data_IF_525229407795
#
_entry.id   IF_525229407795
#
_cell.length_a   1.000
_cell.length_b   1.000
_cell.length_c   1.000
_cell.angle_alpha   90.00
_cell.angle_beta   90.00
_cell.angle_gamma   90.00
#
_symmetry.space_group_name_H-M   'P 1'
#
loop_
_entity.id
_entity.type
_entity.pdbx_description
1 polymer ?
#
# COMPACT_ATOMS: atom_id res chain seq x y z
N UNK A 1 -9.14 -7.40 -15.13
CA UNK A 1 -7.75 -7.59 -14.63
C UNK A 1 -8.31 -7.73 -13.36
N UNK A 2 -8.21 -9.39 -12.73
CA UNK A 2 -8.14 -8.97 -11.10
C UNK A 2 -7.10 -10.03 -10.49
N UNK A 3 -7.17 -9.43 -9.38
CA UNK A 3 -5.89 -10.11 -8.51
C UNK A 3 -5.98 -11.69 -7.87
N UNK A 4 -5.34 -12.90 -7.94
CA UNK A 4 -5.29 -14.07 -7.25
C UNK A 4 -5.92 -13.99 -6.25
N UNK A 5 -6.98 -14.78 -5.95
CA UNK A 5 -7.76 -16.13 -6.84
C UNK A 5 -8.29 -15.14 -7.69
N UNK A 6 -8.03 -15.38 -9.13
CA UNK A 6 -8.80 -14.43 -9.90
C UNK A 6 -10.52 -14.83 -9.82
N UNK A 7 -11.45 -13.64 -8.96
CA UNK A 7 -13.09 -13.82 -9.24
C UNK A 7 -13.24 -12.57 -9.81
N UNK A 8 -14.10 -12.60 -10.49
CA UNK A 8 -15.15 -11.94 -11.38
C UNK A 8 -15.98 -11.14 -10.74
N UNK A 9 -16.17 -11.37 -9.35
CA UNK A 9 -17.25 -10.83 -8.49
C UNK A 9 -16.33 -9.11 -7.96
N UNK A 10 -17.22 -8.13 -7.67
CA UNK A 10 -17.14 -7.00 -7.53
C UNK A 10 -16.81 -7.70 -5.90
N UNK A 11 -16.44 -7.93 -5.68
CA UNK A 11 -16.31 -7.96 -3.84
C UNK A 11 -14.91 -6.90 -3.79
N UNK A 12 -15.02 -5.94 -2.80
CA UNK A 12 -14.11 -5.68 -1.86
C UNK A 12 -12.50 -5.92 -1.46
N UNK A 13 -11.69 -5.38 -2.06
CA UNK A 13 -10.35 -5.79 -1.35
C UNK A 13 -10.11 -5.96 0.09
N UNK A 14 -9.87 -7.51 -0.03
CA UNK A 14 -9.32 -7.68 1.81
C UNK A 14 -7.53 -7.09 1.75
N UNK A 15 -7.69 -7.46 3.06
CA UNK A 15 -6.03 -6.83 3.45
C UNK A 15 -6.08 -7.99 4.48
N UNK A 16 -4.86 -8.95 4.78
CA UNK A 16 -4.04 -9.73 5.40
C UNK A 16 -3.33 -8.90 6.14
N UNK A 17 -3.95 -8.68 7.62
CA UNK A 17 -2.77 -7.84 8.58
C UNK A 17 -2.05 -8.97 8.88
N UNK A 18 -0.09 -9.30 9.21
CA UNK A 18 0.17 -10.13 9.92
C UNK A 18 1.09 -8.98 10.65
N UNK A 19 0.56 -8.70 11.99
CA UNK A 19 1.09 -7.88 13.24
C UNK A 19 2.48 -8.79 13.59
N UNK A 20 2.85 -10.03 13.15
CA UNK A 20 4.20 -10.79 13.61
C UNK A 20 4.86 -10.28 12.33
N UNK A 21 4.32 -9.87 11.25
CA UNK A 21 5.78 -9.91 10.07
C UNK A 21 5.85 -8.88 10.25
N UNK A 22 7.66 -8.49 9.54
CA UNK A 22 8.12 -7.20 9.68
C UNK A 22 7.63 -6.38 8.36
N UNK A 23 7.08 -5.05 8.78
CA UNK A 23 6.82 -4.39 7.45
C UNK A 23 7.97 -3.30 6.80
N UNK A 24 9.58 -3.76 6.86
CA UNK A 24 10.49 -3.96 6.18
C UNK A 24 11.00 -4.46 5.28
N UNK A 25 10.14 -5.74 5.76
CA UNK A 25 9.74 -7.02 4.52
C UNK A 25 8.66 -7.21 3.27
N UNK A 26 7.76 -6.02 3.56
CA UNK A 26 6.58 -5.67 3.28
C UNK A 26 5.60 -6.66 3.07
N UNK A 27 5.62 -7.99 3.91
CA UNK A 27 4.49 -8.55 4.25
C UNK A 27 3.84 -8.36 5.71
N UNK A 28 3.66 -7.44 5.96
CA UNK A 28 2.78 -6.93 7.35
C UNK A 28 1.33 -6.38 6.88
N UNK A 29 1.22 -5.99 5.92
CA UNK A 29 -0.07 -5.66 4.96
C UNK A 29 0.02 -6.43 3.74
N UNK A 30 -1.03 -7.62 3.33
CA UNK A 30 -0.87 -7.95 2.42
C UNK A 30 -2.84 -8.16 1.37
N UNK A 31 -2.60 -6.90 0.46
CA UNK A 31 -3.94 -6.56 0.20
C UNK A 31 -4.20 -7.44 -0.94
N UNK A 32 -5.44 -7.32 -1.35
CA UNK A 32 -5.98 -8.34 -2.49
C UNK A 32 -6.25 -7.10 -3.40
N UNK A 33 -4.71 -6.85 -4.34
CA UNK A 33 -5.07 -5.19 -5.18
C UNK A 33 -4.64 -5.40 -6.53
N UNK A 34 -5.19 -4.73 -7.32
CA UNK A 34 -4.60 -4.71 -8.93
C UNK A 34 -2.79 -4.04 -9.00
N UNK A 35 -2.25 -4.63 -9.44
CA UNK A 35 -0.72 -3.71 -9.35
C UNK A 35 -0.19 -3.27 -10.97
N UNK A 36 0.21 -1.76 -11.17
CA UNK A 36 0.64 -1.86 -12.25
C UNK A 36 2.37 -1.34 -11.93
N UNK A 37 3.61 -1.22 -12.93
CA UNK A 37 4.97 -0.58 -12.98
C UNK A 37 4.53 0.30 -14.22
N UNK A 38 5.17 1.37 -13.68
CA UNK A 38 5.53 2.63 -14.63
C UNK A 38 7.16 2.34 -14.91
N UNK A 39 7.55 1.55 -15.56
CA UNK A 39 8.42 0.66 -16.50
C UNK A 39 9.30 1.23 -17.83
N UNK A 40 10.27 1.70 -18.33
CA UNK A 40 10.79 1.56 -19.42
C UNK A 40 10.97 0.80 -20.35
N UNK A 41 11.04 0.29 -21.12
CA UNK A 41 11.07 -0.82 -21.92
C UNK A 41 12.30 -1.28 -21.95
N UNK A 42 13.60 -0.60 -21.81
CA UNK A 42 14.46 -0.73 -21.67
C UNK A 42 15.27 -1.63 -20.88
N UNK A 43 14.16 -0.95 -19.61
CA UNK A 43 14.04 -1.59 -18.04
C UNK A 43 13.45 -2.67 -17.92
N UNK A 44 12.41 -2.88 -18.72
CA UNK A 44 11.57 -4.49 -18.55
C UNK A 44 12.15 -5.97 -18.18
N UNK A 45 13.53 -5.68 -18.26
CA UNK A 45 13.89 -7.40 -18.56
C UNK A 45 14.18 -7.63 -17.13
N UNK A 46 14.29 -6.89 -16.21
CA UNK A 46 14.46 -7.25 -14.84
C UNK A 46 12.94 -7.88 -14.41
N UNK A 47 12.14 -7.12 -14.64
CA UNK A 47 10.85 -7.28 -14.70
C UNK A 47 9.78 -8.60 -15.04
N UNK A 48 10.32 -8.61 -16.04
CA UNK A 48 9.62 -9.99 -16.82
C UNK A 48 10.48 -11.24 -16.45
N UNK A 49 11.97 -11.22 -16.10
CA UNK A 49 12.49 -12.39 -14.98
C UNK A 49 11.83 -12.67 -14.06
N UNK A 50 11.45 -11.55 -13.18
CA UNK A 50 10.70 -11.61 -12.09
C UNK A 50 9.29 -12.64 -11.70
N UNK A 51 8.15 -11.69 -13.21
CA UNK A 51 6.67 -11.90 -12.88
C UNK A 51 6.57 -12.82 -14.44
N UNK A 52 6.70 -11.89 -15.25
CA UNK A 52 6.48 -12.98 -16.62
C UNK A 52 6.34 -12.24 -18.13
N UNK A 53 7.05 -12.98 -19.13
CA UNK A 53 7.39 -11.84 -20.73
C UNK A 53 6.23 -11.46 -21.02
N UNK A 54 5.13 -11.74 -20.62
CA UNK A 54 3.51 -11.38 -20.94
C UNK A 54 2.94 -10.01 -20.37
N UNK A 55 2.26 -9.02 -20.56
CA UNK A 55 1.67 -7.76 -19.87
C UNK A 55 1.13 -7.24 -20.54
N UNK A 56 -0.04 -6.51 -20.20
CA UNK A 56 -0.65 -5.06 -20.96
C UNK A 56 -0.38 -3.83 -20.76
N UNK A 57 -0.52 -3.14 -21.14
CA UNK A 57 -0.32 -1.54 -20.25
C UNK A 57 -1.58 -0.58 -21.27
N UNK A 58 -1.74 0.48 -20.17
CA UNK A 58 -3.06 1.29 -20.11
C UNK A 58 -2.48 2.73 -19.92
N UNK A 59 -3.13 3.66 -20.55
CA UNK A 59 -2.75 5.13 -20.40
C UNK A 59 -2.85 5.28 -19.24
N UNK A 60 -1.91 6.46 -18.45
CA UNK A 60 -2.23 6.90 -16.91
C UNK A 60 -3.11 7.51 -16.38
N UNK A 61 -4.08 7.52 -17.49
CA UNK A 61 -5.01 8.67 -17.18
C UNK A 61 -6.30 7.84 -16.79
N UNK A 62 -5.92 6.26 -17.46
CA UNK A 62 -7.04 5.15 -17.96
C UNK A 62 -7.01 4.89 -16.05
N UNK A 63 -5.92 4.82 -15.95
CA UNK A 63 -5.42 3.86 -14.19
C UNK A 63 -5.75 4.87 -13.13
N UNK A 64 -5.98 6.12 -13.26
CA UNK A 64 -6.05 7.43 -12.57
C UNK A 64 -7.69 7.39 -12.82
N UNK A 65 -8.11 7.40 -13.32
CA UNK A 65 -9.85 7.16 -13.58
C UNK A 65 -10.21 6.12 -13.13
N UNK A 66 -9.88 5.24 -12.89
CA UNK A 66 -9.90 3.96 -11.91
C UNK A 66 -9.87 3.77 -10.41
N UNK A 67 -8.98 5.05 -10.01
CA UNK A 67 -8.99 5.02 -8.64
C UNK A 67 -7.47 4.65 -8.52
N UNK A 68 -6.50 4.40 -9.65
CA UNK A 68 -5.00 4.33 -9.40
C UNK A 68 -3.95 5.51 -8.69
N UNK A 69 -2.92 5.06 -7.76
CA UNK A 69 -2.51 5.91 -7.32
C UNK A 69 -0.98 5.02 -7.29
N UNK A 70 0.28 5.73 -7.34
CA UNK A 70 1.61 5.54 -7.17
C UNK A 70 1.75 5.08 -5.60
N UNK A 71 2.32 4.31 -5.61
CA UNK A 71 2.56 4.13 -3.66
C UNK A 71 3.99 5.08 -3.22
N UNK A 72 4.11 4.80 -2.02
CA UNK A 72 5.05 5.38 -1.32
C UNK A 72 5.71 4.63 -1.03
N UNK A 73 6.95 5.07 -1.30
CA UNK A 73 8.60 4.19 -1.51
C UNK A 73 9.09 4.84 0.13
N UNK A 74 9.93 3.91 0.87
CA UNK A 74 9.89 4.51 2.10
C UNK A 74 11.71 3.37 1.62
N UNK A 75 12.92 4.70 1.87
CA UNK A 75 14.18 4.16 1.89
C UNK A 75 14.44 3.53 3.37
N UNK A 76 15.29 2.09 3.60
CA UNK A 76 14.72 1.69 5.31
C UNK A 76 15.89 2.83 6.21
N UNK A 77 17.01 3.09 5.69
CA UNK A 77 18.04 3.67 6.04
C UNK A 77 17.81 4.51 6.74
N UNK A 78 16.81 5.47 5.68
CA UNK A 78 16.90 6.97 6.06
C UNK A 78 16.44 7.48 7.39
N UNK A 79 17.50 8.74 7.61
CA UNK A 79 17.20 9.04 9.16
C UNK A 79 16.43 9.33 9.47
N UNK A 80 15.75 9.35 10.95
CA UNK A 80 14.46 9.71 11.48
C UNK A 80 14.73 9.62 12.99
N UNK A 81 14.00 11.10 13.33
CA UNK A 81 13.87 10.98 15.14
C UNK A 81 13.11 10.42 15.70
N UNK A 82 13.22 9.72 16.76
CA UNK A 82 12.29 9.02 17.45
C UNK A 82 12.41 10.34 19.03
N UNK A 83 11.58 10.24 19.56
CA UNK A 83 11.41 11.43 20.51
C UNK A 83 11.12 10.20 21.95
N UNK A 84 11.66 10.66 22.51
CA UNK A 84 11.09 9.81 24.07
C UNK A 84 10.11 9.33 24.72
N UNK A 85 9.47 8.68 24.72
CA UNK A 85 8.56 9.15 25.67
C UNK A 85 7.93 9.80 26.92
N UNK A 86 7.66 10.65 27.11
CA UNK A 86 7.27 11.30 28.84
C UNK A 86 6.20 10.98 29.46
N UNK A 87 6.78 11.03 30.94
CA UNK A 87 6.13 10.32 31.79
C UNK A 87 3.97 10.65 31.61
N UNK A 88 3.30 10.15 32.24
CA UNK A 88 2.04 10.73 32.23
C UNK A 88 1.70 11.92 32.96
N UNK A 89 2.86 11.90 34.17
CA UNK A 89 2.54 13.00 34.86
C UNK A 89 3.09 14.50 34.30
N UNK A 90 4.53 14.51 33.32
CA UNK A 90 4.73 15.29 32.50
C UNK A 90 3.94 15.64 31.55
N UNK A 91 2.84 14.60 30.52
CA UNK A 91 1.63 14.91 30.04
C UNK A 91 1.08 15.37 30.20
N UNK A 92 0.08 15.35 31.47
CA UNK A 92 -0.58 16.13 32.22
C UNK A 92 -0.48 17.26 32.46
N UNK A 93 1.02 17.51 33.03
CA UNK A 93 1.50 19.32 33.48
C UNK A 93 1.40 19.70 31.98
N UNK A 94 1.87 19.18 31.03
CA UNK A 94 1.58 20.16 29.80
C UNK A 94 0.36 20.29 28.87
N UNK A 95 -0.50 19.61 29.03
CA UNK A 95 -1.95 19.69 28.59
C UNK A 95 -2.65 20.61 29.08
N UNK A 96 -2.28 20.69 30.72
CA UNK A 96 -2.68 21.74 31.30
C UNK A 96 -2.22 22.96 30.83
N UNK A 97 -1.20 23.51 31.24
CA UNK A 97 -0.39 24.37 30.54
C UNK A 97 -1.33 24.90 28.89
N UNK A 98 -1.13 23.90 28.61
CA UNK A 98 -1.66 24.51 26.77
C UNK A 98 -3.11 24.07 26.65
N UNK A 99 -3.82 23.80 28.00
CA UNK A 99 -5.57 24.09 27.66
C UNK A 99 -6.33 23.05 26.59
N UNK A 100 -5.56 21.39 26.38
CA UNK A 100 -6.35 20.90 25.37
C UNK A 100 -4.85 20.38 25.15
N UNK A 101 -5.24 19.52 23.66
CA UNK A 101 -4.36 18.20 23.07
C UNK A 101 -3.28 19.13 22.24
N UNK A 102 -3.37 20.28 21.56
CA UNK A 102 -2.21 20.71 21.09
C UNK A 102 -1.23 21.23 21.77
N UNK A 103 -0.71 19.72 22.48
CA UNK A 103 0.34 20.22 23.60
C UNK A 103 2.05 20.53 22.51
N UNK A 104 2.30 21.68 22.73
CA UNK A 104 3.60 22.64 22.51
C UNK A 104 4.98 21.29 23.38
N UNK A 105 5.46 20.28 22.57
CA UNK A 105 6.28 19.62 23.35
C UNK A 105 7.85 20.63 22.96
N UNK A 106 8.36 20.98 23.94
CA UNK A 106 10.17 21.69 23.64
C UNK A 106 11.02 20.15 23.72
N UNK A 107 11.86 21.16 23.48
CA UNK A 107 13.26 19.78 22.85
C UNK A 107 13.02 18.46 23.85
N UNK A 108 12.46 17.43 23.39
CA UNK A 108 12.62 16.35 23.83
C UNK A 108 13.46 15.56 23.55
N UNK A 109 14.21 15.26 24.44
CA UNK A 109 15.20 13.95 24.33
C UNK A 109 15.00 13.20 22.91
N UNK A 110 15.94 12.77 22.03
CA UNK A 110 15.66 12.19 20.94
C UNK A 110 16.43 11.25 20.67
N UNK A 111 16.45 9.99 19.67
CA UNK A 111 17.37 8.85 19.68
C UNK A 111 17.33 9.00 17.79
N UNK A 112 18.45 9.01 17.13
CA UNK A 112 18.51 8.90 16.01
C UNK A 112 18.69 7.25 15.69
N UNK A 113 17.85 7.06 15.17
CA UNK A 113 17.11 6.00 14.24
C UNK A 113 16.38 5.89 12.57
N UNK A 114 16.91 4.53 12.03
CA UNK A 114 16.23 4.91 10.56
C UNK A 114 14.85 4.53 10.16
N UNK A 115 14.13 5.16 9.50
CA UNK A 115 12.89 5.13 8.61
C UNK A 115 12.59 3.66 9.35
N UNK A 116 13.53 1.94 8.90
CA UNK A 116 12.37 1.15 8.97
C UNK A 116 12.34 0.84 10.47
N UNK A 117 13.14 0.98 11.50
CA UNK A 117 12.71 1.34 13.07
C UNK A 117 11.66 2.10 13.10
N UNK A 118 12.00 3.07 12.88
CA UNK A 118 10.84 4.28 13.40
C UNK A 118 9.59 3.69 12.87
N UNK A 119 8.81 3.18 11.91
CA UNK A 119 7.87 2.87 11.29
C UNK A 119 7.45 1.29 12.06
N UNK A 120 8.56 0.25 12.26
CA UNK A 120 8.06 -0.93 13.46
C UNK A 120 7.52 -0.20 14.51
N UNK A 121 8.33 0.62 15.00
CA UNK A 121 7.82 0.86 16.14
C UNK A 121 6.54 1.86 16.70
N UNK A 122 5.91 2.33 15.25
CA UNK A 122 5.03 2.64 15.38
C UNK A 122 3.98 2.47 14.86
N UNK A 123 3.87 1.75 14.16
CA UNK A 123 3.23 0.69 13.83
C UNK A 123 2.36 -0.48 15.07
N UNK A 124 4.12 -0.82 15.48
CA UNK A 124 3.35 -1.36 16.50
C UNK A 124 2.56 -0.83 17.62
N UNK A 125 2.87 0.63 17.86
CA UNK A 125 1.88 1.64 18.62
C UNK A 125 0.48 1.53 18.15
N UNK A 126 0.55 1.24 16.92
CA UNK A 126 -1.02 2.09 15.79
C UNK A 126 -1.62 0.58 16.60
N UNK A 127 -1.27 -0.99 15.89
CA UNK A 127 -1.80 -2.03 16.40
C UNK A 127 -1.94 -2.26 17.74
N UNK A 128 -1.52 -2.16 18.66
CA UNK A 128 -1.11 -2.19 20.16
C UNK A 128 -2.76 -1.40 20.39
N UNK A 129 -2.80 -0.18 20.42
CA UNK A 129 -3.78 1.02 20.29
C UNK A 129 -5.16 0.70 19.76
N UNK A 130 -5.56 -0.10 18.60
CA UNK A 130 -6.68 -0.67 17.72
C UNK A 130 -6.95 -1.61 18.14
N UNK A 131 -6.16 -2.30 18.59
CA UNK A 131 -6.54 -3.52 19.74
C UNK A 131 -7.15 -3.19 20.74
N UNK A 132 -6.41 -2.46 21.52
CA UNK A 132 -7.17 -2.03 22.94
C UNK A 132 -8.87 -1.43 22.80
N UNK A 133 -8.76 -0.69 22.16
CA UNK A 133 -10.15 -0.20 21.78
C UNK A 133 -10.76 -1.30 20.88
N UNK A 134 -10.40 -2.05 20.30
CA UNK A 134 -11.59 -2.79 19.40
C UNK A 134 -11.91 -3.97 20.70
N UNK A 135 -11.34 -4.29 21.68
CA UNK A 135 -11.41 -4.77 22.80
C UNK A 135 -12.37 -4.46 23.65
N UNK A 136 -12.39 -2.81 23.91
CA UNK A 136 -13.37 -2.36 24.59
C UNK A 136 -14.32 -2.21 23.98
N UNK A 137 -14.36 -1.93 22.95
CA UNK A 137 -16.10 -1.65 21.81
C UNK A 137 -16.46 -3.17 22.02
N UNK A 138 -15.85 -4.48 22.22
CA UNK A 138 -16.40 -5.45 21.99
C UNK A 138 -16.89 -5.62 23.41
N UNK A 139 -16.36 -5.49 24.42
CA UNK A 139 -17.02 -5.47 25.56
C UNK A 139 -17.96 -4.87 26.11
N UNK A 140 -18.19 -3.08 25.54
CA UNK A 140 -18.85 -2.74 25.20
C UNK A 140 -20.25 -2.06 24.85
N UNK A 141 -20.77 -2.90 23.61
CA UNK A 141 -20.95 -2.63 22.43
C UNK A 141 -22.55 -2.79 22.68
N UNK A 142 -23.06 -4.21 22.90
CA UNK A 142 -24.25 -4.34 23.80
C UNK A 142 -24.92 -3.68 24.54
N UNK A 143 -24.24 -2.72 25.34
CA UNK A 143 -24.95 -1.42 26.10
C UNK A 143 -24.98 -0.49 26.24
N UNK A 144 -24.52 -0.02 24.27
CA UNK A 144 -24.42 1.11 23.53
C UNK A 144 -25.89 1.36 22.99
N UNK A 145 -27.05 2.55 23.92
CA UNK A 145 -28.03 2.54 23.49
C UNK A 145 -28.33 3.87 22.61
N UNK A 146 -27.19 5.17 22.55
CA UNK A 146 -27.00 6.06 22.07
C UNK A 146 -26.75 6.03 20.82
N UNK A 147 -27.56 6.26 19.71
CA UNK A 147 -27.36 6.88 18.16
C UNK A 147 -25.73 7.44 17.98
N UNK A 148 -25.52 8.60 19.05
CA UNK A 148 -24.27 9.36 18.72
C UNK A 148 -23.14 8.59 19.09
N UNK A 149 -23.20 7.23 19.74
CA UNK A 149 -22.32 6.65 19.91
C UNK A 149 -21.90 5.68 18.77
N UNK A 150 -23.28 4.99 18.41
CA UNK A 150 -23.01 3.90 17.17
C UNK A 150 -22.28 4.55 15.50
N UNK A 151 -22.51 5.94 15.71
CA UNK A 151 -22.30 6.57 14.47
C UNK A 151 -20.40 6.97 14.78
N UNK A 152 -20.35 7.28 15.99
CA UNK A 152 -18.78 7.25 16.27
C UNK A 152 -17.90 5.86 16.05
N UNK A 153 -18.62 4.84 16.29
CA UNK A 153 -18.22 3.35 15.81
C UNK A 153 -17.67 3.31 14.61
N UNK A 154 -19.18 4.00 13.64
CA UNK A 154 -19.07 3.47 12.09
C UNK A 154 -17.77 4.51 11.33
N UNK A 155 -17.95 5.33 12.15
CA UNK A 155 -16.28 6.54 11.81
C UNK A 155 -15.62 6.20 11.97
N UNK A 156 -14.83 5.43 13.18
CA UNK A 156 -13.91 5.04 13.54
C UNK A 156 -13.54 3.23 12.62
N UNK A 157 -14.42 3.00 12.55
CA UNK A 157 -14.30 1.61 11.68
C UNK A 157 -13.91 2.19 10.13
N UNK A 158 -14.50 3.10 9.61
CA UNK A 158 -14.17 4.23 8.30
C UNK A 158 -12.84 4.26 8.50
N UNK A 159 -12.17 5.12 9.23
CA UNK A 159 -11.12 5.43 9.91
C UNK A 159 -10.19 4.20 9.57
N UNK A 160 -10.42 3.16 10.04
CA UNK A 160 -9.14 2.23 10.25
C UNK A 160 -9.66 1.56 8.75
N UNK A 161 -10.69 1.19 8.17
CA UNK A 161 -10.24 0.60 6.71
C UNK A 161 -9.45 1.76 5.91
N UNK A 162 -9.63 3.13 6.32
CA UNK A 162 -9.29 3.89 4.95
C UNK A 162 -7.16 4.15 5.58
N UNK A 163 -7.03 3.45 6.78
CA UNK A 163 -5.38 3.33 7.18
C UNK A 163 -5.11 2.52 6.60
N UNK A 164 -5.39 1.73 6.89
CA UNK A 164 -5.18 0.27 5.99
C UNK A 164 -5.53 -0.23 4.87
N UNK A 165 -5.92 0.51 4.31
CA UNK A 165 -6.05 0.21 2.19
C UNK A 165 -5.42 1.58 1.57
N UNK A 166 -5.66 2.72 2.28
CA UNK A 166 -4.93 4.39 1.60
C UNK A 166 -3.67 4.18 1.72
N UNK A 167 -3.38 3.91 3.53
CA UNK A 167 -1.81 4.23 3.59
C UNK A 167 -1.27 3.30 3.93
N UNK A 168 -1.05 2.34 4.76
CA UNK A 168 -0.57 0.89 4.70
C UNK A 168 -0.15 0.17 3.87
N UNK A 169 -1.50 0.09 2.77
CA UNK A 169 -0.91 -0.97 1.81
C UNK A 169 -0.77 -0.13 0.43
N UNK A 170 -0.40 1.08 0.80
CA UNK A 170 0.10 1.74 -0.15
C UNK A 170 1.87 2.16 0.48
N UNK A 171 2.29 1.36 1.50
CA UNK A 171 3.94 1.60 1.92
C UNK A 171 4.73 0.47 0.87
N UNK A 172 6.04 0.60 0.82
CA UNK A 172 6.94 0.05 -0.01
C UNK A 172 8.17 0.23 0.84
N UNK A 173 9.00 -0.64 1.43
CA UNK A 173 10.03 -0.47 1.77
C UNK A 173 11.20 -1.06 0.62
N UNK A 174 12.26 -0.14 0.99
CA UNK A 174 13.62 -0.62 0.35
C UNK A 174 14.66 -0.09 0.73
N UNK A 175 15.74 -1.20 -0.03
CA UNK A 175 17.06 -0.92 0.58
C UNK A 175 18.22 -0.03 -0.69
N UNK A 176 17.87 1.31 -0.46
CA UNK A 176 18.20 1.91 -1.39
C UNK A 176 19.69 1.55 -1.52
N UNK A 177 20.75 0.84 -0.56
CA UNK A 177 22.03 0.32 -1.30
C UNK A 177 22.29 -0.54 -2.67
N UNK A 178 21.12 -0.96 -2.82
CA UNK A 178 20.85 -2.08 -3.71
C UNK A 178 21.01 -1.34 -5.14
N UNK A 179 21.93 -1.43 -5.95
CA UNK A 179 21.90 -1.09 -7.38
C UNK A 179 20.60 -0.93 -8.26
N UNK A 180 20.08 -0.22 -9.14
CA UNK A 180 18.91 -0.20 -9.39
C UNK A 180 18.58 -1.65 -10.19
N UNK A 181 19.50 -2.06 -10.78
CA UNK A 181 19.41 -3.74 -12.06
C UNK A 181 19.22 -4.87 -10.39
N UNK A 182 19.00 -4.36 -9.70
CA UNK A 182 18.93 -5.39 -8.42
C UNK A 182 17.80 -6.27 -8.11
N UNK A 183 17.22 -7.25 -8.32
CA UNK A 183 15.67 -7.82 -8.60
C UNK A 183 14.85 -7.64 -6.74
N UNK A 184 15.81 -7.08 -6.29
CA UNK A 184 15.32 -7.00 -4.79
C UNK A 184 15.00 -5.34 -4.55
N UNK A 185 16.00 -4.63 -5.63
CA UNK A 185 15.39 -3.71 -5.04
C UNK A 185 14.08 -3.06 -6.33
N UNK A 186 13.13 -2.68 -5.11
CA UNK A 186 11.75 -2.82 -5.58
C UNK A 186 11.10 -0.95 -6.13
N UNK A 187 12.48 -0.25 -6.27
CA UNK A 187 12.28 1.30 -6.10
C UNK A 187 12.19 1.46 -7.70
N UNK A 188 12.79 0.44 -8.97
CA UNK A 188 12.60 0.89 -10.17
C UNK A 188 11.01 0.49 -10.80
N UNK A 189 10.64 -0.26 -10.03
CA UNK A 189 8.99 -0.87 -10.83
C UNK A 189 8.42 0.12 -10.44
N UNK A 190 8.50 1.50 -10.00
CA UNK A 190 7.19 2.10 -9.66
C UNK A 190 5.85 2.40 -10.13
N UNK A 191 6.28 1.38 -8.82
CA UNK A 191 4.07 0.61 -8.49
C UNK A 191 3.31 1.45 -8.40
N UNK A 192 2.11 1.14 -9.08
CA UNK A 192 0.79 1.58 -8.76
C UNK A 192 -0.25 0.81 -8.16
N UNK A 193 -1.07 1.33 -7.42
CA UNK A 193 -2.11 0.26 -6.91
C UNK A 193 -3.52 0.71 -6.89
N UNK A 194 -4.37 -0.14 -7.46
CA UNK A 194 -5.77 -0.34 -7.73
C UNK A 194 -6.11 -1.21 -6.73
N UNK A 195 -7.23 -0.79 -5.91
CA UNK A 195 -8.02 -1.37 -4.77
C UNK A 195 -8.61 -2.19 -5.65
N UNK A 196 -9.62 -2.24 -6.30
CA UNK A 196 -10.34 -3.05 -7.40
C UNK A 196 -9.75 -3.38 -7.80
N UNK A 197 -10.98 -4.45 -8.43
CA UNK A 197 -11.06 -5.12 -10.01
C UNK A 197 -10.75 -4.16 -10.94
N UNK A 198 -10.45 -4.29 -12.06
CA UNK A 198 -10.40 -3.57 -12.82
C UNK A 198 -11.28 -3.95 -14.56
N UNK A 199 -12.52 -3.63 -14.77
CA UNK A 199 -13.28 -3.53 -16.22
C UNK A 199 -12.45 -2.71 -17.12
N UNK A 200 -12.15 -3.32 -18.29
CA UNK A 200 -11.41 -2.70 -19.39
C UNK A 200 -11.63 -3.19 -20.61
N UNK A 201 -12.37 -2.67 -21.47
CA UNK A 201 -12.47 -3.39 -23.36
C UNK A 201 -10.79 -2.89 -23.65
N UNK A 202 -10.84 -3.65 -25.08
CA UNK A 202 -9.58 -3.84 -25.39
C UNK A 202 -9.37 -2.88 -26.22
N UNK A 203 -9.65 -1.83 -26.73
CA UNK A 203 -9.33 -0.53 -26.72
C UNK A 203 -8.43 0.46 -25.70
N UNK A 204 -8.82 0.20 -24.78
CA UNK A 204 -8.42 0.69 -23.39
C UNK A 204 -6.48 0.18 -23.22
N UNK A 205 -6.88 -1.02 -23.68
CA UNK A 205 -5.24 -1.58 -24.10
C UNK A 205 -3.93 -0.77 -24.65
N UNK A 206 -3.12 0.04 -24.04
CA UNK A 206 -2.21 0.72 -25.12
C UNK A 206 -1.39 -0.54 -25.57
N UNK A 207 -0.65 -1.32 -24.97
CA UNK A 207 0.64 -1.99 -25.51
C UNK A 207 0.58 -3.20 -24.99
N UNK A 208 0.69 -4.11 -25.51
CA UNK A 208 0.48 -5.83 -25.00
C UNK A 208 2.50 -6.17 -25.55
N UNK A 209 2.84 -6.86 -24.45
CA UNK A 209 4.27 -7.24 -24.54
C UNK A 209 4.07 -9.07 -24.36
N UNK A 210 4.36 -9.18 -25.18
CA UNK A 210 4.19 -10.83 -25.46
C UNK A 210 5.40 -11.07 -26.31
N UNK A 211 6.10 -12.52 -26.06
CA UNK A 211 6.86 -13.21 -26.74
C UNK A 211 6.74 -13.65 -27.92
N UNK A 212 7.96 -13.50 -28.61
CA UNK A 212 7.32 -13.32 -30.58
C UNK A 212 6.39 -14.57 -30.90
N UNK A 213 6.95 -16.04 -30.13
CA UNK A 213 6.65 -17.04 -30.97
C UNK A 213 4.53 -17.33 -30.52
N UNK A 214 3.98 -16.46 -29.66
CA UNK A 214 2.74 -16.07 -29.53
C UNK A 214 2.04 -15.11 -30.54
N UNK A 215 2.88 -14.43 -31.37
CA UNK A 215 2.36 -12.76 -31.93
C UNK A 215 1.03 -13.31 -32.95
N UNK A 216 1.25 -14.69 -33.65
CA UNK A 216 0.53 -15.38 -34.66
C UNK A 216 -0.79 -15.64 -34.23
N UNK A 217 -0.49 -16.40 -32.93
CA UNK A 217 -1.97 -16.68 -32.17
C UNK A 217 -2.90 -15.74 -31.75
N UNK A 218 -1.82 -15.06 -30.86
CA UNK A 218 -2.54 -13.34 -30.44
C UNK A 218 -3.10 -12.48 -31.10
N UNK A 219 -2.64 -12.31 -32.84
CA UNK A 219 -3.09 -11.62 -33.97
C UNK A 219 -4.59 -12.36 -33.81
N UNK A 220 -4.35 -13.10 -34.14
CA UNK A 220 -6.03 -14.44 -34.43
C UNK A 220 -6.93 -14.62 -33.71
N UNK A 221 -6.16 -14.32 -32.16
CA UNK A 221 -7.23 -14.39 -31.17
C UNK A 221 -8.39 -13.12 -30.76
N UNK A 222 -7.28 -11.97 -31.09
CA UNK A 222 -7.24 -10.80 -30.78
C UNK A 222 -7.88 -9.99 -32.09
N UNK A 223 -8.34 -10.04 -33.28
CA UNK A 223 -8.15 -9.37 -34.26
C UNK A 223 -8.25 -8.12 -33.98
N UNK A 224 -9.26 -7.41 -33.05
CA UNK A 224 -9.56 -6.09 -33.05
C UNK A 224 -8.61 -5.13 -32.29
N UNK A 225 -7.98 -5.71 -31.83
CA UNK A 225 -6.58 -4.98 -31.48
C UNK A 225 -5.55 -4.40 -31.82
N UNK A 226 -5.44 -2.72 -32.21
CA UNK A 226 -5.06 -2.23 -33.09
C UNK A 226 -4.01 -1.19 -32.57
N UNK A 227 -3.96 -2.07 -31.24
CA UNK A 227 -2.41 -0.97 -30.41
C UNK A 227 -1.04 -1.90 -30.74
N UNK A 228 -0.27 -1.15 -29.84
CA UNK A 228 1.35 -1.94 -30.22
C UNK A 228 1.59 -3.33 -29.94
N UNK A 229 1.94 -3.72 -30.16
CA UNK A 229 2.81 -5.17 -30.18
C UNK A 229 3.92 -4.81 -29.43
N UNK A 230 4.73 -5.09 -28.60
CA UNK A 230 6.11 -5.58 -28.07
C UNK A 230 6.66 -6.62 -27.91
N UNK A 231 7.66 -7.28 -29.03
CA UNK A 231 7.77 -8.48 -28.36
C UNK A 231 8.90 -8.46 -27.10
N UNK A 232 8.43 -9.43 -26.21
CA UNK A 232 9.86 -9.79 -24.87
C UNK A 232 10.91 -11.10 -25.53
N UNK A 233 11.75 -10.88 -24.93
CA UNK A 233 12.53 -12.11 -25.00
C UNK A 233 12.79 -12.38 -23.54
#
# INVERSE_FOLDING_TARGET
LTHPPHDTKEELSEVIIDTNAKIIENEMYSPTMVCFCDIPIEDLGIHINKYSPFGISFEKDFIVKKGGTPIYYIPIDARQRWYNKITGERFLELFKKAGGPDIKYEKQNYEDINKGEYFRRMLKIHHDFFTLINKLITKYSQRLESTDALDLLDQYSRLDIFLNFQFFSNLKFFNHNLSDDDPDNYYYEREWRILTNIKFNIEDVRRVLIPEEYAKNFRNDCPNYYGQLTYTK
#
